data_IF_855912150839
#
_entry.id   IF_855912150839
#
_cell.length_a   1.000
_cell.length_b   1.000
_cell.length_c   1.000
_cell.angle_alpha   90.00
_cell.angle_beta   90.00
_cell.angle_gamma   90.00
#
_symmetry.space_group_name_H-M   'P 1'
#
loop_
_entity.id
_entity.type
_entity.pdbx_description
1 polymer ?
#
# COMPACT_ATOMS: atom_id res chain seq x y z
N UNK A 1 -6.65 -13.45 13.93
CA UNK A 1 -5.49 -12.21 13.81
C UNK A 1 -4.60 -12.54 14.25
N UNK A 2 -3.43 -12.72 13.38
CA UNK A 2 -2.13 -12.55 14.43
C UNK A 2 -1.62 -11.09 14.07
N UNK A 3 -0.34 -10.44 14.62
CA UNK A 3 0.19 -9.33 14.65
C UNK A 3 1.53 -9.52 14.43
N UNK A 4 2.75 -9.77 13.21
CA UNK A 4 3.76 -9.93 13.47
C UNK A 4 4.75 -9.27 12.83
N UNK A 5 5.93 -9.05 12.57
CA UNK A 5 7.35 -8.04 12.02
C UNK A 5 8.52 -9.11 11.79
N UNK A 6 8.89 -8.41 10.31
CA UNK A 6 10.07 -8.86 9.95
C UNK A 6 10.90 -7.79 9.71
N UNK A 7 12.27 -8.03 9.84
CA UNK A 7 12.99 -7.45 8.78
C UNK A 7 13.10 -7.85 7.77
N UNK A 8 13.34 -6.86 6.75
CA UNK A 8 13.20 -6.88 5.31
C UNK A 8 14.25 -5.69 4.44
N UNK A 9 15.16 -5.96 4.16
CA UNK A 9 15.91 -4.84 3.61
C UNK A 9 16.68 -3.51 4.78
N UNK A 10 16.50 -4.72 5.70
CA UNK A 10 17.06 -3.30 7.12
C UNK A 10 16.17 -2.50 7.51
N UNK A 11 14.53 -2.86 7.12
CA UNK A 11 13.58 -2.55 8.06
C UNK A 11 12.34 -3.04 8.78
N UNK A 12 12.14 -2.61 10.03
CA UNK A 12 11.23 -3.89 10.40
C UNK A 12 9.58 -3.38 9.63
N UNK A 13 9.53 -4.55 9.35
CA UNK A 13 7.54 -4.76 8.46
C UNK A 13 6.61 -5.15 9.89
N UNK A 14 6.09 -4.35 9.70
CA UNK A 14 4.53 -5.19 10.66
C UNK A 14 3.46 -5.76 9.90
N UNK A 15 2.88 -6.35 9.56
CA UNK A 15 2.19 -7.13 8.76
C UNK A 15 1.13 -8.03 9.93
N UNK A 16 -0.49 -7.80 9.56
CA UNK A 16 -1.38 -8.60 10.19
C UNK A 16 -1.76 -9.81 9.27
N UNK A 17 -2.25 -11.11 10.14
CA UNK A 17 -2.47 -12.18 9.37
C UNK A 17 -3.75 -13.04 10.08
N UNK A 18 -4.37 -13.69 8.73
CA UNK A 18 -5.45 -14.86 9.92
C UNK A 18 -5.85 -15.70 8.58
N UNK A 19 -6.25 -16.38 8.95
CA UNK A 19 -7.00 -17.85 7.63
C UNK A 19 -5.86 -18.70 7.93
N UNK A 20 -6.43 -19.93 7.66
CA UNK A 20 -5.16 -20.86 7.57
C UNK A 20 -4.29 -21.10 6.02
N UNK A 21 -3.41 -21.74 6.64
CA UNK A 21 -2.07 -21.69 5.71
C UNK A 21 -2.26 -22.47 4.53
N UNK A 22 -3.49 -23.47 4.29
CA UNK A 22 -3.70 -24.46 3.58
C UNK A 22 -4.55 -23.62 2.32
N UNK A 23 -5.06 -22.87 2.87
CA UNK A 23 -5.84 -21.61 1.65
C UNK A 23 -5.08 -20.46 0.80
N UNK A 24 -5.92 -20.23 -0.38
CA UNK A 24 -5.39 -19.42 -1.38
C UNK A 24 -4.96 -17.97 -0.11
N UNK A 25 -3.45 -17.47 -0.80
CA UNK A 25 -3.21 -16.17 -0.10
C UNK A 25 -3.70 -15.57 -0.96
N UNK A 26 -4.12 -14.12 -0.02
CA UNK A 26 -4.61 -13.27 -0.78
C UNK A 26 -3.28 -11.61 0.38
N UNK A 27 -2.79 -10.96 -0.31
CA UNK A 27 -2.19 -9.78 0.12
C UNK A 27 -3.02 -8.72 -0.13
N UNK A 28 -3.03 -8.16 0.74
CA UNK A 28 -3.77 -6.64 1.21
C UNK A 28 -2.94 -5.37 1.07
N UNK A 29 -3.27 -4.47 0.27
CA UNK A 29 -1.98 -3.59 -0.06
C UNK A 29 -3.29 -2.53 0.44
N UNK A 30 -2.79 -1.17 1.73
CA UNK A 30 -3.57 -0.14 1.50
C UNK A 30 -2.99 0.79 1.21
N UNK A 31 -3.78 2.07 1.48
CA UNK A 31 -3.34 3.13 1.07
C UNK A 31 -3.14 4.21 2.10
N UNK A 32 -3.15 5.72 1.30
CA UNK A 32 -2.93 6.91 2.81
C UNK A 32 -4.22 7.67 3.02
N UNK A 33 -4.64 7.91 3.57
CA UNK A 33 -4.06 7.89 5.21
C UNK A 33 -4.02 6.94 6.03
N UNK A 34 -3.64 5.70 5.63
CA UNK A 34 -4.39 4.31 6.25
C UNK A 34 -3.24 3.93 6.78
N UNK A 35 -3.03 2.53 7.06
CA UNK A 35 -2.48 1.15 7.50
C UNK A 35 -3.18 0.10 7.42
N UNK A 36 -2.36 -1.44 7.65
CA UNK A 36 -3.24 -2.29 7.27
C UNK A 36 -4.80 -2.58 8.34
N UNK A 37 -4.71 -1.72 9.43
CA UNK A 37 -5.56 -1.82 10.14
C UNK A 37 -6.70 -1.34 9.32
N UNK A 38 -6.99 -0.56 8.41
CA UNK A 38 -8.04 -0.33 7.30
C UNK A 38 -9.19 -1.77 6.86
N UNK A 39 -8.02 -2.98 7.06
CA UNK A 39 -8.83 -4.47 6.70
C UNK A 39 -9.25 -5.38 8.08
N UNK A 40 -8.84 -4.63 9.14
CA UNK A 40 -9.02 -5.40 10.47
C UNK A 40 -11.21 -6.08 10.63
N UNK A 41 -12.02 -5.36 9.27
CA UNK A 41 -12.88 -6.06 9.42
C UNK A 41 -13.07 -6.89 8.29
N UNK A 42 -12.65 -6.54 7.26
CA UNK A 42 -12.50 -7.15 6.10
C UNK A 42 -11.84 -8.86 6.51
N UNK A 43 -10.58 -8.98 6.91
CA UNK A 43 -9.78 -10.09 7.14
C UNK A 43 -10.96 -11.16 8.12
N UNK A 44 -11.18 -10.76 9.07
CA UNK A 44 -11.80 -11.94 9.27
C UNK A 44 -13.18 -12.53 8.89
N UNK A 45 -14.01 -11.00 7.97
CA UNK A 45 -14.71 -11.71 6.81
C UNK A 45 -14.76 -12.37 5.66
N UNK A 46 -13.45 -13.06 5.60
CA UNK A 46 -12.60 -13.22 4.44
C UNK A 46 -12.02 -15.07 4.63
N UNK A 47 -11.23 -14.33 6.16
CA UNK A 47 -10.49 -15.68 6.44
C UNK A 47 -10.96 -17.29 6.74
N UNK A 48 -12.49 -17.55 6.44
CA UNK A 48 -12.88 -19.01 6.19
C UNK A 48 -12.26 -19.21 4.19
N UNK A 49 -12.11 -18.33 3.70
CA UNK A 49 -11.51 -18.35 2.49
C UNK A 49 -10.14 -18.21 1.86
N UNK A 50 -9.72 -17.25 2.50
CA UNK A 50 -8.46 -17.03 2.21
C UNK A 50 -7.05 -16.97 3.42
N UNK A 51 -6.09 -17.56 2.83
CA UNK A 51 -5.05 -16.61 4.02
C UNK A 51 -4.29 -15.64 3.57
N UNK A 52 -4.77 -14.66 4.39
CA UNK A 52 -4.43 -12.97 4.22
C UNK A 52 -3.67 -12.74 5.03
N UNK A 53 -2.91 -11.93 4.32
CA UNK A 53 -1.92 -11.22 4.59
C UNK A 53 -1.94 -9.53 4.24
N UNK A 54 -1.97 -8.67 5.47
CA UNK A 54 -2.13 -7.31 5.15
C UNK A 54 -0.75 -6.23 5.96
N UNK A 55 0.46 -6.41 4.68
CA UNK A 55 1.66 -5.47 5.80
C UNK A 55 1.41 -3.78 5.73
N UNK A 56 2.09 -3.59 7.19
CA UNK A 56 1.76 -1.81 6.70
C UNK A 56 3.57 -1.54 5.89
N UNK A 57 3.70 -0.41 4.89
CA UNK A 57 4.51 0.08 4.52
C UNK A 57 5.86 0.74 5.24
N UNK A 58 6.96 0.97 4.89
CA UNK A 58 7.62 1.77 5.90
C UNK A 58 7.37 3.12 5.36
N UNK A 59 7.14 3.45 6.99
CA UNK A 59 6.83 5.09 7.17
C UNK A 59 5.19 4.91 7.21
N UNK A 60 4.14 4.32 7.49
CA UNK A 60 3.26 3.43 7.61
C UNK A 60 2.91 2.87 8.76
N UNK A 61 1.38 3.20 9.55
CA UNK A 61 1.18 2.20 10.43
C UNK A 61 2.24 1.89 11.90
N UNK A 62 2.17 0.67 11.63
CA UNK A 62 3.04 -0.27 12.70
C UNK A 62 4.86 -0.12 12.08
N UNK A 63 5.18 -0.14 10.90
CA UNK A 63 6.26 -0.86 10.29
C UNK A 63 7.03 0.43 10.69
N UNK A 64 8.67 0.73 10.77
CA UNK A 64 9.51 1.48 10.93
C UNK A 64 10.04 2.02 9.82
N UNK A 65 9.86 3.96 10.44
CA UNK A 65 10.00 4.69 9.55
C UNK A 65 11.36 5.47 9.47
N UNK A 66 11.75 5.05 8.09
CA UNK A 66 13.34 5.28 7.67
C UNK A 66 13.21 6.70 7.63
N UNK A 67 14.51 7.62 8.12
CA UNK A 67 14.87 8.73 7.97
C UNK A 67 14.99 8.62 6.21
N UNK A 68 14.09 9.74 5.63
CA UNK A 68 14.28 10.23 4.64
C UNK A 68 15.91 10.56 3.76
N UNK A 69 16.68 11.10 4.39
CA UNK A 69 18.05 11.18 3.76
C UNK A 69 19.02 9.47 3.62
N UNK A 70 18.04 8.54 3.84
CA UNK A 70 18.38 6.85 3.64
C UNK A 70 17.21 6.30 3.37
N UNK A 71 16.36 6.59 2.77
CA UNK A 71 15.21 5.85 2.55
C UNK A 71 14.56 6.80 1.37
N UNK A 72 14.30 6.48 -0.12
CA UNK A 72 13.50 6.88 -0.66
C UNK A 72 12.15 6.84 -0.56
N UNK A 73 11.04 7.48 -0.22
CA UNK A 73 9.84 7.15 -0.72
C UNK A 73 9.07 7.57 -1.38
N UNK A 74 9.54 6.32 -2.34
CA UNK A 74 8.69 6.35 -4.04
C UNK A 74 7.92 5.28 -4.31
N UNK A 75 6.85 4.94 -4.88
CA UNK A 75 6.04 3.95 -4.88
C UNK A 75 7.16 2.90 -5.75
N UNK A 76 7.78 3.04 -6.59
CA UNK A 76 9.16 2.17 -6.94
C UNK A 76 10.25 1.30 -5.81
N UNK A 77 10.39 1.98 -5.12
CA UNK A 77 11.45 1.20 -3.94
C UNK A 77 10.01 0.41 -2.78
N UNK A 78 8.92 1.28 -2.97
CA UNK A 78 8.00 0.74 -1.33
C UNK A 78 7.38 -1.02 -2.05
N UNK A 79 7.45 -0.82 -3.79
CA UNK A 79 7.26 -1.92 -4.37
C UNK A 79 8.30 -2.94 -4.21
N UNK A 80 9.70 -2.68 -4.18
CA UNK A 80 10.61 -3.71 -3.81
C UNK A 80 10.73 -3.48 -2.54
N UNK A 81 10.55 -3.32 -1.81
CA UNK A 81 10.61 -3.38 -0.01
C UNK A 81 9.37 -4.32 -0.10
N UNK A 82 8.11 -4.22 -0.43
CA UNK A 82 6.96 -5.10 -0.42
C UNK A 82 7.37 -6.31 -1.10
N UNK A 83 7.76 -6.68 -2.65
CA UNK A 83 8.08 -7.94 -2.69
C UNK A 83 9.08 -8.50 -2.27
N UNK A 84 10.19 -8.19 -1.77
CA UNK A 84 11.42 -8.64 -0.60
C UNK A 84 10.56 -8.83 0.53
N UNK A 85 9.77 -8.23 1.15
CA UNK A 85 8.88 -8.78 2.45
C UNK A 85 8.16 -10.15 2.25
N UNK A 86 6.87 -10.07 1.13
CA UNK A 86 6.43 -11.36 0.62
C UNK A 86 7.72 -12.69 -0.14
N UNK A 87 8.65 -12.35 -0.30
CA UNK A 87 10.04 -13.56 -0.33
C UNK A 87 9.91 -14.10 0.65
N UNK A 88 10.31 -12.98 1.56
CA UNK A 88 10.79 -13.55 3.50
C UNK A 88 9.56 -14.18 4.00
N UNK A 89 8.63 -14.02 3.64
CA UNK A 89 7.52 -15.02 4.01
C UNK A 89 7.19 -16.22 3.66
N UNK A 90 7.65 -15.93 2.36
CA UNK A 90 7.43 -17.49 1.33
C UNK A 90 6.09 -17.10 0.86
N UNK A 91 5.97 -16.37 0.16
CA UNK A 91 4.65 -15.91 -0.68
C UNK A 91 4.59 -16.10 -2.26
N UNK A 92 4.83 -17.33 -2.87
CA UNK A 92 5.36 -17.08 -4.26
C UNK A 92 3.91 -16.81 -5.08
N UNK A 93 2.83 -17.26 -4.91
CA UNK A 93 1.41 -17.30 -5.46
C UNK A 93 0.61 -16.38 -4.66
N UNK A 94 -0.31 -15.24 -5.37
CA UNK A 94 -1.28 -14.68 -4.53
C UNK A 94 -2.25 -14.16 -5.39
N UNK A 95 -3.30 -13.70 -4.70
CA UNK A 95 -4.52 -13.20 -5.10
C UNK A 95 -4.02 -11.57 -4.65
N UNK A 96 -4.36 -10.35 -5.02
CA UNK A 96 -3.88 -9.27 -4.43
C UNK A 96 -5.65 -8.37 -4.59
N UNK A 97 -5.43 -7.99 -3.21
CA UNK A 97 -6.65 -6.87 -3.13
C UNK A 97 -5.87 -4.79 -2.99
N UNK A 98 -5.87 -4.44 -3.75
CA UNK A 98 -4.98 -2.90 -3.95
C UNK A 98 -6.45 -1.78 -3.64
N UNK A 99 -5.65 -0.61 -2.60
CA UNK A 99 -6.49 0.14 -2.68
C UNK A 99 -5.27 1.41 -2.32
N UNK A 100 -6.19 3.13 -2.94
CA UNK A 100 -5.43 3.68 -2.97
C UNK A 100 -3.86 3.27 -3.54
N UNK A 101 -2.68 3.94 -2.80
CA UNK A 101 -1.36 3.49 -2.82
C UNK A 101 -1.13 2.11 -3.15
N UNK A 102 -2.12 1.39 -2.14
CA UNK A 102 -1.61 -0.63 -2.67
C UNK A 102 -2.07 -0.22 -4.25
N UNK A 103 -2.05 0.47 -5.10
CA UNK A 103 -2.56 0.49 -6.70
C UNK A 103 -0.93 0.15 -7.15
N UNK A 104 -0.83 1.47 -7.21
CA UNK A 104 1.28 1.82 -7.72
C UNK A 104 2.17 0.60 -6.86
N UNK A 105 1.85 0.58 -5.75
CA UNK A 105 2.93 -0.43 -5.12
C UNK A 105 2.79 -1.93 -5.65
N UNK A 106 1.34 -2.51 -5.49
CA UNK A 106 0.50 -3.48 -6.18
C UNK A 106 0.98 -3.96 -7.40
N UNK A 107 0.72 -2.72 -8.81
CA UNK A 107 0.73 -3.13 -10.08
C UNK A 107 2.45 -3.18 -10.16
N UNK A 108 3.17 -2.58 -9.58
CA UNK A 108 4.80 -3.19 -9.97
C UNK A 108 5.01 -3.94 -9.89
N UNK A 109 5.04 -4.65 -8.85
CA UNK A 109 4.90 -6.18 -8.03
C UNK A 109 4.47 -6.91 -8.89
N UNK A 110 3.35 -6.56 -9.73
CA UNK A 110 2.40 -7.56 -10.69
C UNK A 110 3.17 -7.71 -11.47
N UNK A 111 3.75 -6.10 -12.42
CA UNK A 111 4.40 -6.35 -13.45
C UNK A 111 6.00 -6.48 -13.80
N UNK A 112 6.58 -7.20 -12.26
CA UNK A 112 7.84 -7.77 -12.09
C UNK A 112 7.64 -9.45 -12.13
N UNK A 113 6.44 -9.88 -11.47
CA UNK A 113 6.47 -10.97 -11.26
C UNK A 113 4.72 -11.43 -11.48
N UNK A 114 4.63 -11.33 -12.90
CA UNK A 114 2.89 -11.88 -13.51
C UNK A 114 2.83 -12.90 -13.16
N UNK A 115 3.76 -14.08 -12.93
CA UNK A 115 3.16 -15.48 -12.87
C UNK A 115 2.77 -15.39 -11.50
N UNK A 116 3.03 -14.83 -10.33
CA UNK A 116 2.91 -14.48 -8.85
C UNK A 116 1.73 -14.61 -8.83
N UNK A 117 0.84 -13.66 -9.81
CA UNK A 117 -0.36 -13.12 -9.64
C UNK A 117 -1.87 -13.75 -9.71
N UNK A 118 -2.38 -14.29 -9.23
CA UNK A 118 -3.07 -15.29 -9.28
C UNK A 118 -5.26 -14.52 -9.54
N UNK A 119 -5.03 -13.40 -9.36
CA UNK A 119 -6.15 -12.37 -9.31
C UNK A 119 -5.83 -11.08 -9.00
N UNK A 120 -6.41 -9.93 -9.15
CA UNK A 120 -6.06 -8.60 -8.41
C UNK A 120 -7.95 -7.76 -8.62
N UNK A 121 -8.01 -7.29 -7.20
CA UNK A 121 -9.50 -6.59 -6.60
C UNK A 121 -8.82 -5.96 -6.56
N UNK A 122 -9.21 -4.72 -7.67
CA UNK A 122 -9.05 -3.22 -7.49
C UNK A 122 -10.23 -2.30 -6.84
N UNK A 123 -9.80 -1.66 -5.47
CA UNK A 123 -10.72 -0.65 -5.18
C UNK A 123 -9.90 1.02 -4.88
N UNK A 124 -10.67 2.00 -5.34
CA UNK A 124 -10.36 3.26 -5.51
C UNK A 124 -8.72 3.54 -6.16
N UNK A 125 -7.93 2.25 -7.17
CA UNK A 125 -6.83 2.09 -7.33
C UNK A 125 -6.80 2.70 -8.53
N UNK A 126 -5.47 3.37 -8.66
CA UNK A 126 -5.61 4.09 -10.28
C UNK A 126 -3.95 3.36 -10.91
N UNK A 127 -4.22 2.85 -12.10
CA UNK A 127 -3.29 1.83 -12.99
C UNK A 127 -2.40 3.08 -14.21
N UNK A 128 -3.21 3.61 -14.81
CA UNK A 128 -3.18 4.73 -15.94
C UNK A 128 -2.90 5.81 -15.78
N UNK A 129 -2.65 6.80 -15.87
CA UNK A 129 -2.29 8.09 -16.06
C UNK A 129 -3.43 8.83 -16.42
N UNK A 130 -4.71 8.40 -17.50
CA UNK A 130 -5.81 8.64 -17.77
C UNK A 130 -6.86 8.42 -16.87
N UNK A 131 -7.11 7.75 -15.85
CA UNK A 131 -7.75 7.45 -14.35
C UNK A 131 -7.09 8.52 -14.09
N UNK A 132 -6.38 8.99 -13.51
CA UNK A 132 -5.91 10.62 -12.96
C UNK A 132 -6.90 11.69 -13.26
N UNK A 133 -8.55 11.63 -12.83
CA UNK A 133 -9.11 12.88 -12.53
C UNK A 133 -8.51 14.48 -12.72
N UNK A 134 -9.19 15.50 -13.06
CA UNK A 134 -8.71 16.64 -12.64
C UNK A 134 -8.63 17.16 -11.80
N UNK A 135 -8.94 16.63 -10.58
CA UNK A 135 -8.74 16.87 -9.34
C UNK A 135 -6.71 16.62 -8.96
N UNK A 136 -6.21 15.58 -10.04
CA UNK A 136 -4.94 15.49 -9.73
C UNK A 136 -4.37 16.65 -10.42
N UNK A 137 -4.42 17.08 -11.53
CA UNK A 137 -3.80 18.29 -12.12
C UNK A 137 -2.69 18.56 -11.61
N UNK A 138 -2.90 19.65 -10.55
CA UNK A 138 -1.80 20.00 -9.50
C UNK A 138 -0.72 19.13 -8.97
N UNK A 139 -0.95 17.91 -8.89
CA UNK A 139 -0.28 16.78 -8.12
C UNK A 139 0.17 16.67 -9.28
N UNK A 140 -0.26 16.13 -10.61
CA UNK A 140 0.14 15.41 -11.58
C UNK A 140 2.19 16.54 -11.78
N UNK A 141 1.47 17.98 -12.04
CA UNK A 141 2.76 18.75 -12.46
C UNK A 141 3.52 19.10 -11.58
N UNK A 142 3.42 18.46 -10.35
CA UNK A 142 4.52 18.37 -8.93
C UNK A 142 5.28 17.27 -9.55
N UNK A 143 4.83 16.05 -9.56
CA UNK A 143 5.63 15.01 -10.06
C UNK A 143 6.32 15.21 -10.95
N UNK A 144 6.03 15.40 -12.03
CA UNK A 144 6.58 16.07 -13.33
C UNK A 144 7.68 17.05 -13.03
N UNK A 145 7.83 17.84 -12.38
CA UNK A 145 8.09 19.47 -12.04
C UNK A 145 8.38 19.64 -10.84
N UNK A 146 9.15 19.10 -9.99
CA UNK A 146 8.81 19.32 -8.40
C UNK A 146 9.66 20.44 -7.97
N UNK A 147 9.19 22.05 -7.81
CA UNK A 147 9.90 23.01 -7.20
C UNK A 147 9.68 22.91 -5.75
N UNK A 148 10.56 23.87 -4.91
CA UNK A 148 10.34 23.89 -3.72
C UNK A 148 8.89 24.88 -3.40
N UNK A 149 8.16 25.62 -4.75
CA UNK A 149 7.27 26.84 -4.53
C UNK A 149 5.78 25.40 -4.33
N UNK A 150 5.41 24.28 -5.42
CA UNK A 150 5.02 23.36 -5.80
C UNK A 150 5.11 22.37 -4.63
N UNK A 151 6.15 22.08 -4.07
CA UNK A 151 5.93 21.27 -2.60
C UNK A 151 5.32 22.02 -1.73
N UNK A 152 5.55 23.50 -1.60
CA UNK A 152 5.00 24.11 -0.18
C UNK A 152 3.67 24.24 -0.37
N UNK A 153 2.86 24.66 -1.44
CA UNK A 153 1.39 24.15 -2.08
C UNK A 153 1.21 22.96 -1.79
N UNK A 154 1.71 21.90 -2.18
CA UNK A 154 1.43 20.65 -2.21
C UNK A 154 0.86 20.26 -0.38
N UNK A 155 2.02 20.55 0.48
CA UNK A 155 1.81 20.25 1.98
C UNK A 155 0.26 20.00 2.41
N UNK A 156 0.00 21.08 1.55
CA UNK A 156 -1.96 21.19 2.25
C UNK A 156 -2.68 19.73 2.16
N UNK A 157 -2.59 19.25 1.33
CA UNK A 157 -3.12 18.20 0.48
C UNK A 157 -3.06 16.59 1.75
N UNK A 158 -2.36 17.45 3.10
CA UNK A 158 -1.62 16.61 4.40
C UNK A 158 -2.24 17.51 5.16
N UNK A 159 -2.89 18.46 5.23
CA UNK A 159 -3.32 19.00 6.69
C UNK A 159 -4.27 18.13 7.16
N UNK A 160 -4.75 18.78 8.42
CA UNK A 160 -5.21 17.56 9.40
C UNK A 160 -7.13 17.97 8.88
N UNK A 161 -7.43 18.82 7.99
CA UNK A 161 -8.81 19.30 7.57
C UNK A 161 -8.93 18.67 5.94
N UNK A 162 -7.61 18.42 5.54
CA UNK A 162 -7.63 17.71 4.43
C UNK A 162 -8.51 16.35 4.35
N UNK A 163 -7.05 15.63 5.55
CA UNK A 163 -7.62 14.24 5.65
C UNK A 163 -8.47 13.85 6.32
N UNK A 164 -9.09 14.49 7.57
CA UNK A 164 -10.21 15.00 7.60
C UNK A 164 -11.78 14.51 6.92
N UNK A 165 -11.54 15.31 6.32
CA UNK A 165 -12.56 15.70 4.70
C UNK A 165 -12.45 14.32 3.87
N UNK A 166 -11.79 13.54 3.99
CA UNK A 166 -11.29 12.61 3.33
C UNK A 166 -12.61 11.34 4.03
N UNK A 167 -12.46 11.18 5.39
CA UNK A 167 -13.25 10.42 5.98
C UNK A 167 -14.62 11.12 6.29
N UNK A 168 -15.06 12.26 6.17
CA UNK A 168 -16.25 12.93 6.66
C UNK A 168 -16.96 13.41 5.39
N UNK A 169 -16.78 13.17 3.94
CA UNK A 169 -17.09 13.58 3.04
C UNK A 169 -18.37 12.11 2.48
N UNK A 170 -19.52 13.35 2.25
CA UNK A 170 -20.55 12.74 2.20
C UNK A 170 -21.38 11.99 3.29
N UNK A 171 -21.08 11.81 3.91
CA UNK A 171 -21.86 11.08 5.56
C UNK A 171 -22.36 12.52 6.09
#
# INVERSE_FOLDING_TARGET
>A
MKYNRITVCGIKIFYRECGADDKPIMVLLHGFPSASHMFRDLMPALEDKFHLIAPDYPGFGQSESPDRAHFAYTFDHLAEVMDAFLQAIHVDRFFMYVFDYGAPVGFRIAMKRPEAILGIVSQNGNVYEEGLGKKWSARAEYWQHPTPELREQYKSAFAKETVTGQYTYGT
#
